data_IF_201566057894
#
_entry.id   IF_201566057894
#
_cell.length_a   1.000
_cell.length_b   1.000
_cell.length_c   1.000
_cell.angle_alpha   90.00
_cell.angle_beta   90.00
_cell.angle_gamma   90.00
#
_symmetry.space_group_name_H-M   'P 1'
#
loop_
_entity.id
_entity.type
_entity.pdbx_description
1 polymer ?
#
# COMPACT_ATOMS: atom_id res chain seq x y z
N UNK A 1 16.26 -0.89 20.43
CA UNK A 1 15.69 -1.20 18.82
C UNK A 1 14.57 -0.96 19.52
N UNK A 2 13.44 -0.14 18.82
CA UNK A 2 11.89 0.30 18.82
C UNK A 2 10.99 -1.05 17.89
N UNK A 3 10.54 -1.91 18.26
CA UNK A 3 10.14 -3.33 17.75
C UNK A 3 8.85 -2.81 16.91
N UNK A 4 8.95 -2.51 15.45
CA UNK A 4 7.50 -2.26 14.65
C UNK A 4 6.43 -3.28 15.01
N UNK A 5 5.21 -3.01 15.65
CA UNK A 5 4.23 -3.81 15.99
C UNK A 5 3.26 -4.19 14.08
N UNK A 6 2.98 -4.98 14.33
CA UNK A 6 1.59 -5.78 13.13
C UNK A 6 0.73 -4.28 12.87
N UNK A 7 0.69 -3.42 13.88
CA UNK A 7 -0.40 -2.60 14.13
C UNK A 7 0.23 -1.14 12.90
N UNK A 8 1.31 -1.34 13.52
CA UNK A 8 2.11 0.30 13.26
C UNK A 8 2.49 0.40 11.53
N UNK A 9 3.04 -1.10 11.10
CA UNK A 9 3.22 -1.58 9.87
C UNK A 9 2.34 -1.89 8.89
N UNK A 10 1.09 -2.36 9.31
CA UNK A 10 0.09 -2.13 8.95
C UNK A 10 -1.01 -0.69 8.36
N UNK A 11 -0.79 0.00 9.55
CA UNK A 11 -1.34 1.57 9.27
C UNK A 11 -0.19 2.66 8.53
N UNK A 12 0.89 2.36 8.38
CA UNK A 12 1.69 2.86 7.52
C UNK A 12 1.52 2.21 6.70
N UNK A 13 1.70 1.10 6.20
CA UNK A 13 1.09 0.81 4.37
C UNK A 13 0.05 1.06 4.02
N UNK A 14 -1.09 1.13 4.78
CA UNK A 14 -2.56 1.85 4.59
C UNK A 14 -2.22 3.06 4.10
N UNK A 15 -1.79 4.24 4.79
CA UNK A 15 -1.57 5.68 4.30
C UNK A 15 -0.74 5.87 3.13
N UNK A 16 0.59 4.78 3.03
CA UNK A 16 1.48 5.20 1.96
C UNK A 16 0.82 4.56 0.50
N UNK A 17 0.02 3.43 0.91
CA UNK A 17 -0.61 3.30 -0.45
C UNK A 17 -1.57 4.09 -1.09
N UNK A 18 -2.92 4.74 0.04
CA UNK A 18 -3.65 5.72 -0.13
C UNK A 18 -3.38 6.82 -0.61
N UNK A 19 -1.66 7.79 -0.27
CA UNK A 19 -1.18 8.68 -0.55
C UNK A 19 -0.44 9.01 -1.69
N UNK A 20 -0.04 7.59 -2.68
CA UNK A 20 0.21 7.33 -3.91
C UNK A 20 -0.98 7.13 -4.64
N UNK A 21 -1.89 6.39 -4.33
CA UNK A 21 -2.88 6.39 -5.10
C UNK A 21 -3.78 7.75 -5.28
N UNK A 22 -4.14 8.67 -4.59
CA UNK A 22 -4.24 9.58 -4.69
C UNK A 22 -3.49 11.11 -5.84
N UNK A 23 -2.38 10.51 -4.99
CA UNK A 23 -1.87 11.30 -6.46
C UNK A 23 -1.93 11.09 -7.43
N UNK A 24 -1.79 9.49 -8.08
CA UNK A 24 -2.04 8.99 -9.08
C UNK A 24 -3.53 9.46 -9.51
N UNK A 25 -4.76 9.79 -8.59
CA UNK A 25 -5.83 10.53 -9.73
C UNK A 25 -5.89 11.43 -9.80
N UNK A 26 -4.69 12.58 -8.82
CA UNK A 26 -4.78 13.63 -9.35
C UNK A 26 -3.74 14.15 -10.44
N UNK A 27 -2.68 13.35 -11.30
CA UNK A 27 -1.88 13.03 -12.02
C UNK A 27 -2.44 13.59 -13.57
N UNK A 28 -2.56 14.75 -13.77
CA UNK A 28 -2.69 15.57 -14.82
C UNK A 28 -1.49 16.06 -15.21
N UNK A 29 -0.80 16.36 -14.54
CA UNK A 29 -0.05 17.56 -15.46
C UNK A 29 1.25 17.38 -14.37
N UNK A 30 3.00 17.02 -15.10
CA UNK A 30 3.97 17.49 -14.42
C UNK A 30 4.98 16.04 -14.85
N UNK A 31 6.54 16.24 -13.91
CA UNK A 31 7.30 14.68 -14.75
C UNK A 31 7.02 13.93 -13.02
N UNK A 32 6.19 13.56 -12.21
CA UNK A 32 5.12 12.72 -11.57
C UNK A 32 4.31 12.20 -12.18
N UNK A 33 4.29 11.05 -12.60
CA UNK A 33 3.75 10.45 -13.70
C UNK A 33 2.69 9.32 -12.72
N UNK A 34 1.64 8.63 -13.41
CA UNK A 34 0.34 8.01 -13.16
C UNK A 34 0.84 6.51 -12.93
N UNK A 35 1.81 5.96 -13.58
CA UNK A 35 3.09 4.83 -13.51
C UNK A 35 4.14 5.10 -12.00
N UNK A 36 4.39 6.04 -11.80
CA UNK A 36 5.49 6.49 -10.76
C UNK A 36 4.71 6.31 -9.55
N UNK A 37 3.14 6.94 -9.51
CA UNK A 37 2.19 7.13 -8.27
C UNK A 37 1.71 5.50 -8.27
N UNK A 38 1.39 4.63 -9.06
CA UNK A 38 0.84 3.53 -9.10
C UNK A 38 2.37 2.33 -8.80
N UNK A 39 3.75 3.06 -9.15
CA UNK A 39 4.59 2.28 -8.60
C UNK A 39 4.86 2.37 -7.06
N UNK A 40 4.90 3.48 -6.46
CA UNK A 40 5.48 3.68 -5.59
C UNK A 40 4.01 2.56 -4.08
N UNK A 41 2.69 2.91 -4.93
CA UNK A 41 1.61 1.83 -4.01
C UNK A 41 1.91 0.60 -3.93
N UNK A 42 2.48 0.16 -4.69
CA UNK A 42 2.81 -1.66 -5.06
C UNK A 42 3.88 -1.65 -4.28
N UNK A 43 5.36 -0.10 -4.61
CA UNK A 43 6.53 -0.48 -3.35
C UNK A 43 5.62 -0.97 -2.21
N UNK A 44 5.09 0.44 -1.59
CA UNK A 44 4.58 0.10 -0.29
C UNK A 44 3.85 -1.14 0.10
N UNK A 45 2.98 -1.88 -0.16
CA UNK A 45 2.58 -3.31 -0.31
C UNK A 45 3.64 -4.00 0.11
N UNK A 46 4.64 -4.31 -1.07
CA UNK A 46 5.56 -4.93 -0.96
C UNK A 46 6.32 -5.02 -0.23
N UNK A 47 6.85 -3.06 0.62
CA UNK A 47 7.42 -3.39 2.01
C UNK A 47 6.73 -3.86 2.75
N UNK A 48 5.42 -3.95 3.04
CA UNK A 48 4.82 -4.40 4.38
C UNK A 48 4.61 -5.66 4.36
N UNK A 49 4.77 -6.74 3.25
CA UNK A 49 4.24 -8.07 2.78
C UNK A 49 6.37 -8.12 3.30
N UNK A 50 6.77 -7.54 3.29
CA UNK A 50 8.22 -8.28 3.63
C UNK A 50 8.47 -7.70 5.27
N UNK A 51 8.09 -6.80 5.99
CA UNK A 51 8.01 -6.30 7.39
C UNK A 51 6.92 -7.36 8.01
N UNK A 52 5.65 -7.90 7.54
CA UNK A 52 5.17 -8.86 8.03
C UNK A 52 5.62 -10.15 8.09
N UNK A 53 5.86 -9.92 6.88
CA UNK A 53 7.56 -11.61 6.89
C UNK A 53 8.40 -11.67 8.14
N UNK A 54 8.97 -10.72 8.80
CA UNK A 54 10.16 -10.22 9.40
C UNK A 54 9.33 -10.47 11.22
N UNK A 55 8.16 -10.18 11.59
CA UNK A 55 7.52 -10.19 12.67
C UNK A 55 7.24 -11.97 13.39
N UNK A 56 7.33 -11.90 14.69
CA UNK A 56 6.06 -13.34 15.44
C UNK A 56 5.29 -13.96 14.38
N UNK A 57 5.12 -15.60 14.63
CA UNK A 57 3.70 -15.91 13.99
C UNK A 57 2.66 -14.69 14.12
N UNK A 58 1.74 -14.24 13.19
CA UNK A 58 0.89 -13.46 13.33
C UNK A 58 -0.43 -14.41 13.04
N UNK A 59 -1.91 -14.34 13.57
CA UNK A 59 -2.96 -14.74 12.55
C UNK A 59 -2.78 -14.94 11.41
N UNK A 60 -2.48 -16.32 10.19
CA UNK A 60 -2.50 -16.00 9.05
C UNK A 60 -3.93 -15.23 8.39
N UNK A 61 -5.01 -15.08 9.21
CA UNK A 61 -6.58 -14.73 8.43
C UNK A 61 -6.61 -13.12 8.49
N UNK A 62 -5.74 -12.32 9.32
CA UNK A 62 -5.77 -11.24 9.79
C UNK A 62 -4.44 -10.51 8.55
N UNK A 63 -3.47 -11.22 8.35
CA UNK A 63 -2.56 -10.98 7.27
C UNK A 63 -3.32 -11.18 6.01
N UNK A 64 -3.80 -12.42 5.76
CA UNK A 64 -4.38 -12.39 4.41
C UNK A 64 -5.78 -11.17 3.86
N UNK A 65 -6.43 -10.82 4.93
CA UNK A 65 -7.42 -9.92 4.95
C UNK A 65 -6.90 -8.21 4.42
N UNK A 66 -5.60 -8.14 5.28
CA UNK A 66 -5.16 -6.92 5.28
C UNK A 66 -4.72 -7.21 3.83
N UNK A 67 -3.59 -7.93 3.16
CA UNK A 67 -3.11 -8.11 2.14
C UNK A 67 -4.21 -7.80 0.82
N UNK A 68 -5.38 -8.76 1.11
CA UNK A 68 -6.32 -8.74 -0.27
C UNK A 68 -6.69 -7.00 -0.22
N UNK A 69 -7.11 -6.26 1.16
CA UNK A 69 -7.06 -4.83 1.04
C UNK A 69 -6.24 -4.18 0.66
N UNK A 70 -5.26 -4.62 0.93
CA UNK A 70 -3.91 -3.51 0.17
C UNK A 70 -3.69 -3.84 -1.49
N UNK A 71 -4.25 -4.50 -2.11
CA UNK A 71 -3.79 -5.42 -2.88
C UNK A 71 -5.23 -4.35 -3.89
N UNK A 72 -6.40 -4.45 -3.13
CA UNK A 72 -7.36 -3.95 -3.68
C UNK A 72 -7.50 -2.33 -3.97
N UNK A 73 -6.61 -1.67 -2.84
CA UNK A 73 -6.04 -0.13 -3.02
C UNK A 73 -5.22 -0.15 -4.33
N UNK A 74 -3.75 -0.57 -3.96
CA UNK A 74 -2.62 -0.82 -5.03
C UNK A 74 -2.99 -0.61 -6.52
N UNK A 75 -3.96 -1.79 -6.88
CA UNK A 75 -4.15 -2.40 -8.27
C UNK A 75 -5.57 -1.87 -8.39
N UNK A 76 -6.41 -0.87 -7.65
CA UNK A 76 -7.53 -0.19 -8.00
C UNK A 76 -7.30 0.52 -9.62
N UNK A 77 -7.67 -0.19 -10.80
CA UNK A 77 -8.26 0.73 -12.08
C UNK A 77 -8.61 1.98 -11.54
N UNK A 78 -7.92 3.21 -12.01
CA UNK A 78 -8.90 4.22 -12.09
C UNK A 78 -9.82 4.29 -13.08
N UNK A 79 -10.92 4.25 -11.87
CA UNK A 79 -11.94 4.49 -12.81
C UNK A 79 -12.43 5.87 -13.20
N UNK A 80 -12.33 5.90 -14.92
CA UNK A 80 -12.87 7.23 -15.23
C UNK A 80 -14.24 7.59 -15.32
N UNK A 81 -13.91 8.28 -14.14
CA UNK A 81 -15.22 9.60 -13.87
C UNK A 81 -15.12 10.26 -15.36
N UNK A 82 -15.72 9.49 -16.18
CA UNK A 82 -16.24 10.40 -17.37
C UNK A 82 -16.73 12.26 -16.86
#
# INVERSE_FOLDING_TARGET
MTSLTYEQITKRAEREIRDAMQRAAACEIGTYSLGLAVGEARGALALWDALVASLDPMPAADVRADRARFEALAYAKRSATA
#
